data_IF_995338344980
#
_entry.id   IF_995338344980
#
_cell.length_a   1.000
_cell.length_b   1.000
_cell.length_c   1.000
_cell.angle_alpha   90.00
_cell.angle_beta   90.00
_cell.angle_gamma   90.00
#
_symmetry.space_group_name_H-M   'P 1'
#
loop_
_entity.id
_entity.type
_entity.pdbx_description
1 polymer ?
#
# COMPACT_ATOMS: atom_id res chain seq x y z
N UNK A 1 -80.16 -39.27 -9.68
CA UNK A 1 -79.26 -40.14 -9.43
C UNK A 1 -77.99 -39.72 -10.68
N UNK A 2 -76.99 -38.89 -11.11
CA UNK A 2 -75.77 -38.90 -11.51
C UNK A 2 -74.37 -38.22 -10.79
N UNK A 3 -73.90 -39.23 -11.06
CA UNK A 3 -72.43 -39.24 -10.15
C UNK A 3 -71.73 -38.71 -11.27
N UNK A 4 -70.70 -37.58 -10.24
CA UNK A 4 -69.82 -36.52 -10.68
C UNK A 4 -68.60 -37.50 -10.29
N UNK A 5 -68.07 -37.36 -11.28
CA UNK A 5 -66.31 -37.94 -11.12
C UNK A 5 -65.74 -36.97 -11.02
N UNK A 6 -63.97 -37.01 -9.97
CA UNK A 6 -63.46 -36.30 -10.26
C UNK A 6 -61.98 -36.61 -10.42
N UNK A 7 -61.65 -35.89 -11.62
CA UNK A 7 -60.25 -36.33 -11.86
C UNK A 7 -59.15 -35.61 -10.93
N UNK A 8 -58.54 -36.66 -10.23
CA UNK A 8 -57.10 -35.55 -10.07
C UNK A 8 -55.92 -35.67 -10.82
N UNK A 9 -55.66 -34.15 -10.94
CA UNK A 9 -54.53 -34.01 -11.77
C UNK A 9 -53.08 -33.80 -10.47
N UNK A 10 -52.62 -34.92 -10.67
CA UNK A 10 -51.22 -34.90 -9.89
C UNK A 10 -49.83 -34.30 -10.78
N UNK A 11 -49.90 -32.80 -10.43
CA UNK A 11 -48.71 -32.14 -10.45
C UNK A 11 -47.64 -32.68 -10.63
N UNK A 12 -46.75 -33.30 -11.38
CA UNK A 12 -45.29 -33.98 -10.82
C UNK A 12 -44.02 -32.84 -10.69
N UNK A 13 -44.10 -32.17 -9.51
CA UNK A 13 -42.77 -31.43 -9.26
C UNK A 13 -41.46 -32.16 -9.32
N UNK A 14 -40.74 -31.73 -10.22
CA UNK A 14 -39.56 -32.08 -10.57
C UNK A 14 -38.72 -31.25 -9.15
N UNK A 15 -37.92 -32.12 -8.84
CA UNK A 15 -37.06 -31.74 -7.65
C UNK A 15 -36.12 -30.89 -8.44
N UNK A 16 -36.29 -29.30 -8.56
CA UNK A 16 -34.84 -28.96 -9.04
C UNK A 16 -33.52 -28.81 -7.70
N UNK A 17 -32.53 -29.46 -8.10
CA UNK A 17 -31.04 -29.54 -7.26
C UNK A 17 -31.04 -27.90 -7.66
N UNK A 18 -31.26 -27.62 -6.73
CA UNK A 18 -30.59 -26.45 -5.86
C UNK A 18 -29.39 -26.77 -5.47
N UNK A 19 -28.02 -26.88 -6.08
CA UNK A 19 -26.49 -27.24 -5.55
C UNK A 19 -26.82 -25.86 -4.74
N UNK A 20 -26.61 -25.86 -3.34
CA UNK A 20 -26.89 -25.02 -2.64
C UNK A 20 -25.16 -24.48 -2.58
N UNK A 21 -24.75 -23.24 -3.09
CA UNK A 21 -23.58 -22.04 -3.63
C UNK A 21 -22.62 -22.83 -2.52
N UNK A 22 -23.26 -23.30 -0.90
CA UNK A 22 -21.54 -23.89 -0.19
C UNK A 22 -21.41 -25.02 -0.37
N UNK A 23 -21.93 -26.01 -0.89
CA UNK A 23 -21.57 -27.14 -1.48
C UNK A 23 -20.67 -27.37 -2.48
N UNK A 24 -21.11 -26.50 -3.67
CA UNK A 24 -19.77 -26.36 -4.31
C UNK A 24 -18.78 -25.07 -4.20
N UNK A 25 -19.05 -24.60 -3.27
CA UNK A 25 -17.59 -24.07 -2.60
C UNK A 25 -16.61 -25.27 -1.66
N UNK A 26 -17.28 -25.78 -1.20
CA UNK A 26 -16.58 -26.53 0.26
C UNK A 26 -16.07 -27.64 -1.16
N UNK A 27 -16.72 -28.78 -2.11
CA UNK A 27 -16.29 -29.34 -2.41
C UNK A 27 -15.23 -29.16 -3.36
N UNK A 28 -15.02 -27.77 -4.06
CA UNK A 28 -13.83 -27.50 -5.01
C UNK A 28 -12.77 -26.98 -3.85
N UNK A 29 -12.69 -25.99 -2.66
CA UNK A 29 -11.86 -26.12 -1.72
C UNK A 29 -11.29 -27.08 -1.24
N UNK A 30 -12.19 -27.99 -1.25
CA UNK A 30 -11.59 -29.52 -0.50
C UNK A 30 -10.16 -30.26 -1.52
N UNK A 31 -10.46 -29.61 -2.68
CA UNK A 31 -9.57 -30.48 -3.77
C UNK A 31 -8.59 -29.31 -4.85
N UNK A 32 -8.11 -28.22 -3.58
CA UNK A 32 -7.04 -26.97 -3.87
C UNK A 32 -6.19 -28.04 -3.06
N UNK A 33 -5.10 -28.41 -3.52
CA UNK A 33 -3.57 -29.04 -2.45
C UNK A 33 -2.94 -27.80 -2.01
N UNK A 34 -2.69 -26.57 -2.78
CA UNK A 34 -2.05 -25.86 -2.67
C UNK A 34 -2.70 -25.18 -2.10
N UNK A 35 -3.50 -24.34 -1.46
CA UNK A 35 -4.42 -23.50 -0.54
C UNK A 35 -5.12 -23.76 0.53
N UNK A 36 -4.92 -23.73 2.00
CA UNK A 36 -5.75 -23.86 3.37
C UNK A 36 -6.90 -23.24 3.00
N UNK A 37 -7.95 -24.59 2.86
CA UNK A 37 -9.11 -25.14 2.54
C UNK A 37 -10.37 -23.43 3.40
N UNK A 38 -9.72 -23.12 4.28
CA UNK A 38 -10.54 -22.17 5.45
C UNK A 38 -10.51 -21.14 4.14
N UNK A 39 -9.31 -21.23 4.34
CA UNK A 39 -8.79 -19.49 3.26
C UNK A 39 -9.76 -19.50 1.95
N UNK A 40 -9.87 -20.55 0.92
CA UNK A 40 -10.66 -20.89 0.03
C UNK A 40 -12.04 -20.43 0.36
N UNK A 41 -12.57 -21.37 1.20
CA UNK A 41 -13.97 -21.03 1.91
C UNK A 41 -14.53 -19.20 2.43
N UNK A 42 -13.11 -18.76 3.08
CA UNK A 42 -13.38 -17.44 3.46
C UNK A 42 -13.71 -16.69 2.53
N UNK A 43 -12.72 -16.87 1.21
CA UNK A 43 -12.96 -15.88 0.23
C UNK A 43 -13.87 -16.14 -0.53
N UNK A 44 -14.01 -17.14 -1.05
CA UNK A 44 -15.41 -16.93 -1.97
C UNK A 44 -16.36 -17.26 -1.93
N UNK A 45 -16.15 -17.19 0.02
CA UNK A 45 -17.94 -16.75 0.38
C UNK A 45 -18.19 -15.66 0.64
N UNK A 46 -17.14 -14.57 1.22
CA UNK A 46 -17.12 -13.39 0.91
C UNK A 46 -17.74 -12.56 0.05
N UNK A 47 -17.52 -12.90 -1.49
CA UNK A 47 -17.38 -12.51 -2.82
C UNK A 47 -19.11 -12.96 -3.38
N UNK A 48 -19.91 -11.72 -3.49
CA UNK A 48 -20.98 -12.16 -4.20
C UNK A 48 -21.61 -12.87 -5.23
N UNK A 49 -20.43 -13.26 -6.14
CA UNK A 49 -20.69 -13.83 -7.18
C UNK A 49 -20.27 -15.34 -6.90
N UNK A 50 -18.98 -15.74 -6.07
CA UNK A 50 -18.78 -16.89 -5.32
C UNK A 50 -20.12 -17.26 -4.58
N UNK A 51 -20.54 -16.43 -3.72
CA UNK A 51 -21.60 -16.79 -2.99
C UNK A 51 -22.81 -16.88 -3.42
N UNK A 52 -22.75 -16.76 -4.87
CA UNK A 52 -24.21 -17.22 -5.62
C UNK A 52 -24.16 -18.03 -6.84
N UNK A 53 -22.39 -18.61 -7.01
CA UNK A 53 -21.79 -19.80 -7.82
C UNK A 53 -22.94 -20.50 -7.72
N UNK A 54 -23.31 -21.68 -8.88
CA UNK A 54 -23.72 -23.37 -8.95
C UNK A 54 -23.01 -24.04 -9.26
N UNK A 55 -21.29 -23.52 -9.84
CA UNK A 55 -20.33 -24.10 -10.40
C UNK A 55 -19.16 -23.93 -10.73
N UNK A 56 -18.35 -24.77 -11.13
CA UNK A 56 -16.52 -24.44 -10.48
C UNK A 56 -16.34 -23.18 -11.09
N UNK A 57 -17.42 -23.01 -12.43
CA UNK A 57 -16.78 -21.88 -13.34
C UNK A 57 -17.26 -20.41 -12.84
N UNK A 58 -18.29 -20.57 -12.25
CA UNK A 58 -18.65 -19.38 -11.32
C UNK A 58 -17.80 -18.89 -10.78
N UNK A 59 -17.28 -19.73 -9.85
CA UNK A 59 -16.20 -19.84 -8.44
C UNK A 59 -15.00 -19.29 -9.31
N UNK A 60 -14.50 -20.13 -10.44
CA UNK A 60 -13.07 -19.51 -11.01
C UNK A 60 -13.08 -17.84 -11.51
N UNK A 61 -14.81 -17.48 -12.14
CA UNK A 61 -14.51 -15.95 -11.99
C UNK A 61 -14.97 -15.40 -11.41
N UNK A 62 -15.47 -15.32 -10.16
CA UNK A 62 -15.18 -15.10 -8.91
C UNK A 62 -14.14 -14.76 -8.06
N UNK A 63 -13.29 -15.83 -8.17
CA UNK A 63 -11.45 -16.00 -8.18
C UNK A 63 -10.61 -14.88 -8.88
N UNK A 64 -11.05 -15.01 -10.07
CA UNK A 64 -10.49 -14.18 -11.30
C UNK A 64 -10.48 -13.05 -10.99
N UNK A 65 -12.43 -12.31 -10.57
CA UNK A 65 -12.34 -11.23 -10.26
C UNK A 65 -11.78 -10.36 -8.95
N UNK A 66 -11.61 -11.04 -8.27
CA UNK A 66 -10.63 -10.80 -6.58
C UNK A 66 -9.35 -10.82 -7.13
N UNK A 67 -9.03 -11.25 -7.63
CA UNK A 67 -7.48 -11.42 -8.43
C UNK A 67 -7.41 -9.95 -9.07
N UNK A 68 -8.49 -9.40 -9.85
CA UNK A 68 -8.30 -8.49 -10.36
C UNK A 68 -7.82 -7.19 -9.23
N UNK A 69 -9.14 -7.37 -8.52
CA UNK A 69 -9.68 -6.31 -7.93
C UNK A 69 -8.22 -5.95 -7.03
N UNK A 70 -7.60 -7.34 -6.35
CA UNK A 70 -6.24 -7.12 -5.51
C UNK A 70 -5.15 -6.64 -6.11
N UNK A 71 -4.95 -6.98 -7.36
CA UNK A 71 -3.93 -6.91 -8.56
C UNK A 71 -3.66 -4.97 -8.34
N UNK A 72 -5.04 -4.60 -8.81
CA UNK A 72 -5.70 -3.12 -8.71
C UNK A 72 -4.68 -2.54 -7.67
N UNK A 73 -5.83 -2.78 -6.61
CA UNK A 73 -5.16 -2.14 -5.12
C UNK A 73 -3.50 -1.96 -5.25
N UNK A 74 -3.26 -3.39 -5.29
CA UNK A 74 -1.42 -3.41 -5.10
C UNK A 74 -0.88 -2.12 -6.12
N UNK A 75 -1.25 -2.66 -7.56
CA UNK A 75 -0.70 -1.39 -8.12
C UNK A 75 -0.75 0.02 -8.21
N UNK A 76 -1.70 0.44 -7.40
CA UNK A 76 -2.32 1.73 -6.57
C UNK A 76 -1.01 1.86 -5.62
N UNK A 77 -1.02 0.96 -4.75
CA UNK A 77 -0.02 0.83 -3.66
C UNK A 77 1.05 1.15 -4.10
N UNK A 78 1.54 0.48 -5.29
CA UNK A 78 3.03 0.71 -5.74
C UNK A 78 3.17 2.14 -6.53
N UNK A 79 2.48 2.98 -7.04
CA UNK A 79 1.97 4.18 -7.64
C UNK A 79 2.29 5.12 -6.75
N UNK A 80 1.46 4.68 -5.21
CA UNK A 80 2.03 5.80 -4.43
C UNK A 80 3.20 5.89 -3.99
N UNK A 81 3.63 4.79 -3.56
CA UNK A 81 4.88 4.50 -3.32
C UNK A 81 5.90 4.99 -4.37
N UNK A 82 5.99 4.88 -5.24
CA UNK A 82 6.63 5.82 -6.31
C UNK A 82 6.74 7.19 -6.71
N UNK A 83 5.14 7.41 -6.29
CA UNK A 83 4.86 8.94 -6.21
C UNK A 83 5.49 9.71 -4.85
N UNK A 84 5.51 8.96 -3.91
CA UNK A 84 6.59 9.30 -2.42
C UNK A 84 7.90 9.70 -2.08
N UNK A 85 8.31 8.36 -3.31
CA UNK A 85 10.14 8.54 -3.56
C UNK A 85 10.25 9.14 -4.65
N UNK A 86 9.30 10.12 -5.11
CA UNK A 86 9.70 11.15 -6.22
C UNK A 86 9.78 12.53 -5.67
N UNK A 87 8.99 12.51 -4.33
CA UNK A 87 8.57 13.59 -3.49
C UNK A 87 10.12 13.49 -2.60
N UNK A 88 10.38 12.59 -2.15
CA UNK A 88 11.70 12.28 -1.56
C UNK A 88 12.94 12.69 -2.55
N UNK A 89 12.99 12.67 -3.53
CA UNK A 89 14.30 12.77 -4.69
C UNK A 89 14.23 14.24 -4.58
N UNK A 90 13.29 15.29 -4.41
CA UNK A 90 13.11 16.44 -4.81
C UNK A 90 13.65 17.22 -3.45
N UNK A 91 13.38 16.86 -2.28
CA UNK A 91 14.11 17.10 -0.76
C UNK A 91 15.21 16.86 -1.23
N UNK A 92 15.71 15.65 -1.23
CA UNK A 92 17.24 15.64 -1.40
C UNK A 92 17.99 16.06 -2.67
N UNK A 93 17.41 16.53 -3.74
CA UNK A 93 18.04 17.52 -4.54
C UNK A 93 18.35 19.05 -4.17
N UNK A 94 17.18 19.51 -3.40
CA UNK A 94 16.93 20.73 -2.49
C UNK A 94 18.12 20.13 -1.13
N UNK A 95 18.40 19.65 -0.82
CA UNK A 95 19.44 19.09 0.64
C UNK A 95 20.26 19.63 -0.40
N UNK A 96 20.97 18.91 -1.64
CA UNK A 96 22.64 18.94 -1.72
C UNK A 96 22.29 20.44 -2.28
N UNK A 97 21.90 21.10 -2.76
CA UNK A 97 22.09 22.48 -3.13
C UNK A 97 21.76 23.30 -1.99
N UNK A 98 21.16 23.25 -0.74
CA UNK A 98 21.67 24.01 0.19
C UNK A 98 23.25 23.29 0.76
N UNK A 99 23.80 22.60 0.53
CA UNK A 99 25.20 22.17 0.98
C UNK A 99 25.97 22.52 0.20
N UNK A 100 25.90 22.29 -1.01
CA UNK A 100 26.69 22.64 -2.10
C UNK A 100 27.22 24.60 -1.87
N UNK A 101 26.08 24.77 -1.96
CA UNK A 101 25.49 26.27 -1.57
C UNK A 101 26.66 27.15 -0.29
N UNK A 102 26.22 26.01 0.87
CA UNK A 102 27.24 26.59 1.96
C UNK A 102 28.74 25.77 2.04
N UNK A 103 29.26 24.85 1.49
CA UNK A 103 30.34 24.70 1.01
C UNK A 103 31.11 25.66 0.26
N UNK A 104 30.05 26.70 -0.79
CA UNK A 104 30.73 27.32 -1.73
C UNK A 104 31.23 29.29 -0.83
N UNK A 105 30.14 28.80 0.02
CA UNK A 105 29.97 30.24 1.17
C UNK A 105 31.83 29.84 2.65
N UNK A 106 31.40 28.73 3.49
CA UNK A 106 32.80 27.98 3.35
C UNK A 106 33.84 28.40 3.16
N UNK A 107 34.01 28.00 1.73
CA UNK A 107 35.49 28.12 1.09
C UNK A 107 36.00 29.72 0.66
N UNK A 108 34.32 30.66 0.37
CA UNK A 108 35.24 31.60 0.32
C UNK A 108 34.81 33.13 1.93
N UNK A 109 35.24 32.18 2.96
CA UNK A 109 35.31 32.88 4.19
C UNK A 109 33.36 33.77 4.50
N UNK A 110 32.58 33.91 4.01
CA UNK A 110 31.55 34.60 4.54
C UNK A 110 30.90 34.03 5.49
N UNK A 111 30.01 35.07 5.92
CA UNK A 111 29.19 35.04 7.40
C UNK A 111 28.64 33.98 7.79
N UNK A 112 29.34 33.21 8.94
CA UNK A 112 29.12 31.99 9.52
C UNK A 112 27.77 32.09 9.92
N UNK A 113 26.80 32.85 10.32
CA UNK A 113 25.49 33.09 10.50
C UNK A 113 24.61 32.65 9.29
N UNK A 114 25.04 33.38 8.24
CA UNK A 114 23.93 32.82 6.75
C UNK A 114 24.10 31.39 6.45
N UNK A 115 25.92 30.71 6.57
CA UNK A 115 25.66 29.56 6.33
C UNK A 115 25.20 28.46 7.16
N UNK A 116 25.50 28.92 8.75
CA UNK A 116 24.43 28.04 9.51
C UNK A 116 22.99 27.95 9.11
N UNK A 117 22.46 28.85 8.84
CA UNK A 117 21.30 28.72 8.36
C UNK A 117 20.40 28.21 7.21
N UNK A 118 22.05 27.91 6.09
CA UNK A 118 21.67 26.87 5.16
C UNK A 118 21.90 25.31 5.31
N UNK A 119 22.72 25.25 6.38
CA UNK A 119 22.98 23.47 6.84
C UNK A 119 22.18 23.24 7.78
N UNK A 120 21.43 24.77 8.67
CA UNK A 120 20.59 23.99 9.49
C UNK A 120 19.13 23.34 8.52
N UNK A 121 18.60 24.41 7.63
CA UNK A 121 17.94 23.48 6.65
C UNK A 121 17.73 22.57 6.06
N UNK A 122 19.27 22.59 6.00
CA UNK A 122 19.38 21.16 4.94
C UNK A 122 19.19 19.97 5.98
N UNK A 123 19.44 20.16 7.85
CA UNK A 123 19.05 19.12 8.33
C UNK A 123 17.76 18.81 8.49
N UNK A 124 16.76 19.92 8.45
CA UNK A 124 15.27 19.43 8.86
C UNK A 124 14.36 18.55 7.20
N UNK A 125 15.29 18.90 5.85
CA UNK A 125 14.87 18.44 4.91
C UNK A 125 14.42 16.75 4.69
N UNK A 126 15.29 15.59 5.14
CA UNK A 126 15.16 14.67 5.48
C UNK A 126 14.08 14.24 6.07
N UNK A 127 13.34 15.20 6.83
CA UNK A 127 12.22 14.64 8.00
C UNK A 127 10.67 14.96 6.95
N UNK A 128 11.13 15.96 5.60
CA UNK A 128 9.76 15.84 4.82
C UNK A 128 9.32 14.59 4.07
N UNK A 129 10.80 13.98 3.91
CA UNK A 129 11.01 12.56 3.54
C UNK A 129 9.90 11.29 3.94
N UNK A 130 10.43 11.56 5.18
CA UNK A 130 10.06 10.94 6.19
C UNK A 130 8.14 10.93 6.21
N UNK A 131 8.02 11.98 6.45
CA UNK A 131 6.53 12.36 6.20
C UNK A 131 5.88 11.92 4.56
N UNK A 132 6.24 12.04 3.80
CA UNK A 132 5.63 11.36 2.70
C UNK A 132 5.46 10.24 2.37
N UNK A 133 6.74 9.49 3.45
CA UNK A 133 6.48 7.71 3.18
C UNK A 133 6.37 7.29 4.25
N UNK A 134 5.01 8.09 5.32
CA UNK A 134 4.24 7.66 6.08
C UNK A 134 3.15 7.33 6.08
N UNK A 135 3.09 8.09 4.88
CA UNK A 135 1.59 7.77 3.80
C UNK A 135 1.02 6.65 3.12
N UNK A 136 2.27 5.74 2.86
CA UNK A 136 2.12 5.04 1.71
C UNK A 136 3.05 3.46 1.82
N UNK A 137 4.08 3.74 2.76
CA UNK A 137 4.87 2.71 3.14
C UNK A 137 4.90 2.24 4.76
N UNK A 138 4.08 0.87 4.95
CA UNK A 138 4.19 0.67 6.83
C UNK A 138 5.71 0.27 7.21
N UNK A 139 6.47 0.54 6.58
CA UNK A 139 7.83 0.30 6.84
C UNK A 139 8.90 1.72 5.74
N UNK A 140 9.25 2.70 6.27
CA UNK A 140 9.93 3.77 5.64
C UNK A 140 11.18 3.14 5.13
N UNK A 141 11.62 2.84 3.50
CA UNK A 141 12.70 2.15 3.15
C UNK A 141 13.79 2.90 3.52
N UNK A 142 13.94 4.26 3.05
CA UNK A 142 14.97 5.43 4.04
C UNK A 142 15.61 6.41 4.55
N UNK A 143 14.66 5.05 5.85
CA UNK A 143 14.73 5.94 7.21
C UNK A 143 16.11 6.03 7.98
N UNK A 144 16.79 4.92 7.28
CA UNK A 144 18.33 5.20 8.09
C UNK A 144 19.20 6.24 7.51
N UNK A 145 18.82 6.47 5.75
CA UNK A 145 19.56 7.39 5.02
C UNK A 145 19.11 8.59 5.54
N UNK A 146 17.78 8.68 5.94
CA UNK A 146 17.07 10.40 6.66
C UNK A 146 18.18 10.89 7.81
N UNK A 147 17.79 9.54 8.70
CA UNK A 147 18.48 9.91 9.74
C UNK A 147 20.02 10.00 9.70
N UNK A 148 20.99 9.39 9.19
CA UNK A 148 22.14 9.21 8.71
C UNK A 148 22.19 11.06 8.06
N UNK A 149 22.03 11.68 7.11
CA UNK A 149 21.69 12.65 6.37
C UNK A 149 21.22 13.95 7.33
N UNK A 150 20.31 14.03 7.86
CA UNK A 150 19.91 14.54 9.02
C UNK A 150 20.95 15.01 10.20
N UNK A 151 22.00 14.33 10.53
CA UNK A 151 22.98 13.86 11.55
C UNK A 151 23.97 14.79 11.08
N UNK A 152 24.51 14.32 10.25
CA UNK A 152 25.64 15.25 9.25
C UNK A 152 25.57 16.37 9.00
N UNK A 153 24.60 17.22 8.24
CA UNK A 153 24.24 18.37 8.19
C UNK A 153 23.97 19.13 9.60
N UNK A 154 23.03 18.32 10.54
CA UNK A 154 23.29 19.40 12.17
C UNK A 154 24.40 19.10 12.84
N UNK A 155 25.50 18.56 12.86
CA UNK A 155 27.16 18.33 12.83
C UNK A 155 27.25 19.62 12.48
N UNK A 156 27.65 19.84 10.73
CA UNK A 156 27.82 20.76 10.02
C UNK A 156 27.40 22.33 10.12
N UNK A 157 26.25 22.54 10.97
CA UNK A 157 25.41 23.40 10.91
C UNK A 157 25.69 23.84 12.72
N UNK A 158 26.03 22.62 13.21
CA UNK A 158 26.44 23.23 14.90
C UNK A 158 27.74 23.87 14.88
N UNK A 159 28.49 23.42 13.94
CA UNK A 159 30.06 24.38 13.77
C UNK A 159 29.98 25.35 13.44
N UNK A 160 28.93 25.85 12.56
CA UNK A 160 28.43 27.16 11.95
C UNK A 160 28.29 28.38 12.90
N UNK A 161 27.62 27.62 13.86
CA UNK A 161 27.13 28.26 14.82
C UNK A 161 27.77 28.48 15.72
N UNK A 162 28.66 27.98 16.17
CA UNK A 162 29.96 28.32 17.04
C UNK A 162 30.99 28.93 16.01
N UNK A 163 30.86 29.11 14.95
CA UNK A 163 31.75 30.21 14.11
C UNK A 163 31.01 31.51 14.29
N UNK A 164 29.87 32.06 14.72
CA UNK A 164 28.99 32.81 14.41
C UNK A 164 29.03 33.13 15.92
N UNK A 165 29.20 33.12 16.92
CA UNK A 165 28.67 33.03 18.46
C UNK A 165 30.13 32.73 19.05
N UNK A 166 31.21 31.96 18.47
CA UNK A 166 32.25 31.80 19.83
C UNK A 166 33.60 31.96 19.49
N UNK A 167 33.62 32.63 17.97
CA UNK A 167 35.00 33.78 17.77
C UNK A 167 35.33 34.83 19.18
N UNK A 168 35.45 34.57 19.92
CA UNK A 168 36.13 35.34 20.89
C UNK A 168 37.40 34.92 21.47
#
# INVERSE_FOLDING_TARGET
>A
MQTLSVLFLTLGMLPSLIASSSSVINTTCSKIPEISYDYCVGVLSAEPIGKSASDMRGLAVAAANLTIHNVTSTLHMMSNIVAELNSCNTFYKYMVDLIVSAIDDLHKGRDAELIYEKLHKASDTPENCDIALFQGAQNNPVQAENSENKALARIASGITFIMSHGGS
#
